data_IF_202156533391
#
_entry.id   IF_202156533391
#
_cell.length_a   1.000
_cell.length_b   1.000
_cell.length_c   1.000
_cell.angle_alpha   90.00
_cell.angle_beta   90.00
_cell.angle_gamma   90.00
#
_symmetry.space_group_name_H-M   'P 1'
#
loop_
_entity.id
_entity.type
_entity.pdbx_description
1 polymer ?
#
# COMPACT_ATOMS: atom_id res chain seq x y z
N UNK A 1 19.18 0.44 16.18
CA UNK A 1 19.07 -0.09 14.70
C UNK A 1 18.43 0.67 14.07
N UNK A 2 20.01 1.40 13.15
CA UNK A 2 19.58 1.82 12.04
C UNK A 2 19.11 1.20 10.87
N UNK A 3 18.29 2.09 10.16
CA UNK A 3 17.19 1.58 8.73
C UNK A 3 18.04 1.58 8.19
N UNK A 4 18.10 0.44 7.51
CA UNK A 4 19.09 -0.37 6.46
C UNK A 4 18.51 0.73 5.35
N UNK A 5 19.48 0.81 4.50
CA UNK A 5 19.43 1.65 3.14
C UNK A 5 18.70 0.75 2.07
N UNK A 6 17.23 1.53 1.60
CA UNK A 6 16.79 0.47 0.57
C UNK A 6 17.08 0.59 -0.87
N UNK A 7 17.41 -0.37 -1.59
CA UNK A 7 18.44 -0.16 -2.90
C UNK A 7 17.25 0.69 -3.90
N UNK A 8 16.38 0.99 -4.11
CA UNK A 8 15.23 1.77 -4.48
C UNK A 8 14.49 2.54 -3.39
N UNK A 9 13.74 3.30 -4.28
CA UNK A 9 12.31 4.24 -3.77
C UNK A 9 11.53 3.81 -2.98
N UNK A 10 10.58 3.92 -1.43
CA UNK A 10 9.98 3.06 -1.15
C UNK A 10 8.54 3.07 -1.63
N UNK A 11 7.72 1.94 -1.53
CA UNK A 11 6.65 1.94 -2.05
C UNK A 11 6.36 1.03 -3.82
N UNK A 12 5.16 1.24 -4.00
CA UNK A 12 5.14 0.82 -5.36
C UNK A 12 4.75 1.47 -6.13
N UNK A 13 5.19 2.05 -7.42
CA UNK A 13 4.84 2.84 -8.31
C UNK A 13 4.57 2.32 -9.75
N UNK A 14 3.13 3.18 -9.89
CA UNK A 14 2.66 3.10 -11.08
C UNK A 14 2.72 4.69 -11.89
N UNK A 15 3.43 4.44 -13.19
CA UNK A 15 3.62 5.56 -13.74
C UNK A 15 5.20 6.11 -13.63
N UNK A 16 5.61 7.36 -14.26
CA UNK A 16 7.09 7.34 -14.97
C UNK A 16 7.88 7.53 -13.24
N UNK A 17 9.29 7.00 -13.34
CA UNK A 17 10.20 8.01 -13.01
C UNK A 17 10.55 9.31 -12.42
N UNK A 18 10.17 10.43 -13.56
CA UNK A 18 10.10 11.44 -13.82
C UNK A 18 8.81 12.44 -13.91
N UNK A 19 7.86 11.72 -13.88
CA UNK A 19 6.10 12.24 -13.51
C UNK A 19 6.70 13.79 -12.88
N UNK A 20 6.05 15.18 -13.18
CA UNK A 20 6.04 16.03 -12.86
C UNK A 20 5.48 16.20 -11.33
N UNK A 21 4.23 15.41 -11.18
CA UNK A 21 3.92 15.39 -9.99
C UNK A 21 4.29 13.74 -9.43
N UNK A 22 4.53 13.60 -8.21
CA UNK A 22 5.35 12.24 -7.50
C UNK A 22 3.84 12.36 -6.69
N UNK A 23 3.03 11.58 -6.23
CA UNK A 23 2.32 11.09 -5.52
C UNK A 23 2.37 9.92 -4.81
N UNK A 24 2.27 10.17 -3.35
CA UNK A 24 2.76 8.99 -2.92
C UNK A 24 1.74 8.89 -1.56
N UNK A 25 1.45 7.67 -1.65
CA UNK A 25 -0.02 7.01 -1.41
C UNK A 25 0.00 6.44 0.18
N UNK A 26 -0.09 6.77 1.51
CA UNK A 26 0.19 5.75 2.76
C UNK A 26 -1.37 4.67 2.97
N UNK A 27 -1.08 3.85 2.50
CA UNK A 27 -2.17 2.86 3.17
C UNK A 27 -2.04 1.86 3.92
N UNK A 28 -2.92 1.39 4.74
CA UNK A 28 -3.05 0.15 5.85
C UNK A 28 -3.80 -0.04 4.78
N UNK A 29 -3.74 -2.18 5.17
CA UNK A 29 -4.62 -3.22 4.70
C UNK A 29 -6.04 -3.08 5.36
N UNK A 30 -5.77 -2.93 6.78
CA UNK A 30 -6.64 -3.27 8.02
C UNK A 30 -7.48 -2.40 8.00
N UNK A 31 -7.03 -0.80 7.44
CA UNK A 31 -8.03 0.16 7.85
C UNK A 31 -9.01 0.06 6.52
N UNK A 32 -10.34 0.74 7.02
CA UNK A 32 -11.65 0.69 6.29
C UNK A 32 -11.25 2.08 5.11
N UNK A 33 -10.94 3.05 6.30
CA UNK A 33 -10.52 4.50 4.92
C UNK A 33 -9.82 4.17 4.23
N UNK A 34 -8.52 3.68 4.69
CA UNK A 34 -7.67 3.16 3.55
C UNK A 34 -8.27 2.19 2.13
N UNK A 35 -9.15 1.62 2.81
CA UNK A 35 -9.85 0.78 1.84
C UNK A 35 -11.01 1.50 0.66
N UNK A 36 -11.45 2.31 1.47
CA UNK A 36 -11.92 3.28 0.95
C UNK A 36 -11.93 4.53 -0.35
N UNK A 37 -10.15 4.71 0.21
CA UNK A 37 -9.80 5.62 -0.62
C UNK A 37 -8.94 5.10 -1.95
N UNK A 38 -8.50 3.95 -1.73
CA UNK A 38 -7.95 2.49 -2.81
C UNK A 38 -9.17 2.79 -3.83
N UNK A 39 -10.17 2.41 -3.55
CA UNK A 39 -10.96 2.20 -4.45
C UNK A 39 -11.21 3.88 -5.62
N UNK A 40 -11.23 4.66 -4.94
CA UNK A 40 -11.67 6.26 -5.78
C UNK A 40 -9.94 6.14 -6.38
N UNK A 41 -8.85 5.65 -5.80
CA UNK A 41 -7.31 5.98 -5.98
C UNK A 41 -7.18 5.20 -7.74
N UNK A 42 -7.91 3.97 -7.36
CA UNK A 42 -7.78 3.31 -8.92
C UNK A 42 -8.51 3.89 -10.19
N UNK A 43 -9.61 4.51 -10.19
CA UNK A 43 -9.81 5.05 -11.13
C UNK A 43 -9.30 6.62 -11.11
N UNK A 44 -8.89 7.13 -10.37
CA UNK A 44 -8.05 8.08 -10.77
C UNK A 44 -6.52 7.96 -11.20
N UNK A 45 -5.75 7.06 -11.01
CA UNK A 45 -4.77 6.45 -11.62
C UNK A 45 -4.41 6.03 -12.95
N UNK A 46 -5.93 5.36 -12.94
CA UNK A 46 -6.40 4.78 -14.51
C UNK A 46 -6.55 6.09 -15.44
N UNK A 47 -6.61 7.07 -15.01
CA UNK A 47 -7.30 8.32 -15.71
C UNK A 47 -5.68 9.42 -15.62
N UNK A 48 -5.09 9.47 -15.43
CA UNK A 48 -3.54 9.98 -15.51
C UNK A 48 -2.61 9.08 -16.36
N UNK A 49 -2.02 10.22 -17.53
CA UNK A 49 -0.93 9.82 -18.24
C UNK A 49 0.53 9.55 -17.28
N UNK A 50 1.51 10.12 -18.23
CA UNK A 50 2.71 10.05 -17.96
C UNK A 50 3.94 11.09 -16.86
N UNK A 51 2.90 12.14 -16.66
CA UNK A 51 2.66 13.66 -15.99
C UNK A 51 2.68 13.25 -14.68
N UNK A 52 1.42 12.34 -14.07
CA UNK A 52 1.51 11.93 -12.61
C UNK A 52 2.06 10.83 -12.49
N UNK A 53 3.12 10.16 -11.12
CA UNK A 53 2.81 8.97 -10.92
C UNK A 53 2.51 8.48 -9.14
N UNK A 54 1.96 7.60 -8.95
CA UNK A 54 1.47 7.45 -7.90
C UNK A 54 2.28 6.06 -7.59
N UNK A 55 2.48 6.32 -5.65
CA UNK A 55 3.67 5.21 -5.13
C UNK A 55 2.57 5.07 -3.74
N UNK A 56 2.21 3.80 -3.84
CA UNK A 56 1.19 3.34 -2.95
C UNK A 56 2.52 2.72 -1.99
N UNK A 57 2.35 3.14 -0.56
CA UNK A 57 3.41 2.95 0.17
C UNK A 57 2.65 2.46 1.39
N UNK A 58 2.48 1.02 2.03
CA UNK A 58 1.90 0.44 2.78
C UNK A 58 2.28 0.53 4.02
N UNK A 59 1.52 0.52 4.90
CA UNK A 59 2.52 1.64 6.23
C UNK A 59 0.77 0.33 7.26
N UNK A 60 1.56 0.26 8.43
CA UNK A 60 1.08 -0.41 9.49
C UNK A 60 0.89 0.40 10.74
N UNK A 61 -0.64 0.75 10.94
CA UNK A 61 -1.33 1.26 12.13
C UNK A 61 -1.18 0.32 13.28
N UNK A 62 -0.80 1.21 14.41
CA UNK A 62 -0.06 0.42 16.01
C UNK A 62 -1.45 -0.64 16.50
N UNK A 63 -2.73 -0.42 16.17
CA UNK A 63 -3.63 -0.66 16.32
C UNK A 63 -4.64 -1.69 15.19
N UNK A 64 -3.74 -1.44 14.36
CA UNK A 64 -4.29 -3.26 12.97
C UNK A 64 -3.17 -4.10 13.37
N UNK A 65 -3.97 -5.23 14.33
CA UNK A 65 -3.31 -6.33 14.10
C UNK A 65 -2.83 -7.34 13.33
N UNK A 66 -3.55 -7.37 12.18
CA UNK A 66 -3.84 -7.90 11.02
C UNK A 66 -2.53 -7.42 9.56
N UNK A 67 -2.61 -6.16 10.01
CA UNK A 67 -1.85 -5.26 8.95
C UNK A 67 -0.45 -5.73 8.34
N UNK A 68 0.46 -6.18 9.97
CA UNK A 68 1.52 -6.37 9.17
C UNK A 68 1.87 -7.51 8.58
N UNK A 69 0.97 -9.03 8.98
CA UNK A 69 1.31 -10.27 8.42
C UNK A 69 0.49 -9.77 7.04
N UNK A 70 -0.23 -9.10 6.71
CA UNK A 70 -1.05 -8.43 5.41
C UNK A 70 0.23 -7.75 4.21
N UNK A 71 0.85 -7.31 4.89
CA UNK A 71 2.09 -6.30 4.62
C UNK A 71 3.09 -6.94 3.93
N UNK A 72 3.60 -8.11 4.55
CA UNK A 72 4.59 -8.88 4.25
C UNK A 72 3.90 -10.01 3.39
N UNK A 73 2.98 -10.48 3.11
CA UNK A 73 2.31 -11.43 2.14
C UNK A 73 2.48 -10.16 0.71
N UNK A 74 1.92 -8.77 0.76
CA UNK A 74 1.83 -8.07 -0.41
C UNK A 74 3.04 -7.80 -0.38
N UNK A 75 4.06 -7.53 0.16
CA UNK A 75 5.44 -7.50 -0.02
C UNK A 75 6.21 -8.49 -0.95
N UNK A 76 6.08 -10.09 -0.49
CA UNK A 76 6.04 -10.86 -0.79
C UNK A 76 5.60 -11.44 -2.26
N UNK A 77 4.51 -11.04 -2.63
CA UNK A 77 3.77 -11.13 -3.71
C UNK A 77 3.88 -10.61 -4.83
N UNK A 78 4.64 -8.93 -4.83
CA UNK A 78 5.23 -7.99 -5.08
C UNK A 78 6.17 -8.48 -5.90
N UNK A 79 7.31 -9.18 -5.22
CA UNK A 79 8.54 -9.40 -5.93
C UNK A 79 9.49 -8.17 -6.49
N UNK A 80 8.83 -7.30 -6.17
CA UNK A 80 9.48 -5.89 -6.32
C UNK A 80 8.95 -5.57 -7.71
N UNK A 81 7.55 -6.12 -8.34
CA UNK A 81 6.44 -5.60 -9.29
C UNK A 81 5.58 -4.75 -8.74
N UNK A 82 5.56 -3.61 -8.84
CA UNK A 82 4.56 -2.61 -8.68
C UNK A 82 3.15 -2.61 -8.89
N UNK A 83 3.27 -2.91 -10.51
CA UNK A 83 1.88 -3.44 -10.83
C UNK A 83 1.20 -4.60 -9.90
N UNK A 84 2.05 -5.68 -9.67
CA UNK A 84 1.61 -7.09 -8.65
C UNK A 84 1.27 -6.73 -7.40
N UNK A 85 2.35 -5.77 -7.08
CA UNK A 85 1.69 -5.52 -5.29
C UNK A 85 0.44 -4.77 -5.70
N UNK A 86 0.01 -3.47 -6.72
CA UNK A 86 -1.27 -2.86 -6.60
C UNK A 86 -2.49 -3.95 -7.06
N UNK A 87 -2.52 -5.10 -7.69
CA UNK A 87 -3.49 -5.89 -7.71
C UNK A 87 -3.84 -6.70 -6.87
N UNK A 88 -2.36 -7.70 -6.06
CA UNK A 88 -2.62 -8.11 -4.65
C UNK A 88 -3.69 -7.06 -4.19
N UNK A 89 -2.50 -5.77 -3.47
CA UNK A 89 -3.37 -4.83 -2.22
C UNK A 89 -4.93 -4.76 -2.79
N UNK A 90 -5.51 -4.94 -4.08
CA UNK A 90 -6.90 -4.42 -3.95
C UNK A 90 -7.60 -5.75 -4.36
N UNK A 91 -6.90 -7.28 -4.56
CA UNK A 91 -7.44 -8.22 -4.16
C UNK A 91 -7.77 -8.42 -2.53
N UNK A 92 -6.53 -7.88 -2.10
CA UNK A 92 -6.30 -8.26 -0.48
C UNK A 92 -8.09 -6.97 -0.08
N UNK A 93 -8.13 -6.08 -0.23
CA UNK A 93 -9.18 -5.18 0.05
C UNK A 93 -10.81 -5.61 -0.36
N UNK A 94 -10.93 -6.38 -1.32
CA UNK A 94 -12.09 -6.37 -1.38
C UNK A 94 -12.41 -7.45 -0.54
N UNK A 95 -11.34 -8.37 0.11
CA UNK A 95 -11.67 -8.80 1.31
C UNK A 95 -11.28 -9.10 2.18
N UNK A 96 -11.26 -7.60 2.73
CA UNK A 96 -10.93 -6.87 4.12
C UNK A 96 -11.87 -7.32 5.37
N UNK A 97 -13.14 -7.65 4.81
CA UNK A 97 -14.10 -8.16 5.62
C UNK A 97 -13.79 -9.28 6.43
N UNK A 98 -13.33 -10.25 5.85
CA UNK A 98 -12.32 -11.50 6.29
C UNK A 98 -11.44 -11.35 7.30
N UNK A 99 -10.45 -10.47 7.13
CA UNK A 99 -9.61 -10.58 8.28
C UNK A 99 -9.79 -9.01 8.91
N UNK A 100 -10.91 -8.68 9.00
CA UNK A 100 -11.43 -7.23 9.85
C UNK A 100 -10.59 -7.81 11.49
N UNK A 101 -10.71 -6.61 12.16
CA UNK A 101 -10.49 -6.85 13.60
C UNK A 101 -11.82 -7.51 14.26
N UNK A 102 -12.59 -7.48 13.68
CA UNK A 102 -13.86 -8.20 13.93
C UNK A 102 -14.01 -9.43 13.65
N UNK A 103 -13.56 -9.61 12.03
CA UNK A 103 -13.51 -11.04 12.16
C UNK A 103 -12.22 -12.23 12.71
N UNK A 104 -11.14 -11.41 12.83
CA UNK A 104 -10.23 -11.96 13.97
C UNK A 104 -10.08 -11.59 15.38
N UNK A 105 -11.42 -11.51 16.16
CA UNK A 105 -11.66 -11.11 17.59
C UNK A 105 -11.46 -12.18 18.68
N UNK A 106 -11.78 -13.67 17.70
CA UNK A 106 -11.27 -15.05 18.51
C UNK A 106 -10.22 -16.13 17.69
N UNK A 107 -9.55 -14.93 16.69
CA UNK A 107 -8.91 -16.18 15.95
C UNK A 107 -7.21 -15.79 16.27
N UNK A 108 -6.38 -16.43 15.72
CA UNK A 108 -4.97 -16.22 16.15
C UNK A 108 -4.38 -16.19 15.15
N UNK A 109 -2.90 -15.78 15.11
CA UNK A 109 -1.63 -16.03 14.11
C UNK A 109 -2.09 -16.80 13.27
N UNK A 110 -1.81 -17.80 13.89
CA UNK A 110 -2.14 -19.45 12.80
C UNK A 110 -3.21 -19.40 11.78
N UNK A 111 -4.06 -18.54 12.48
CA UNK A 111 -5.27 -18.56 11.00
C UNK A 111 -4.97 -17.53 10.21
N UNK A 112 -4.71 -16.57 10.93
CA UNK A 112 -3.99 -15.52 9.67
C UNK A 112 -2.90 -15.78 9.20
N UNK A 113 -2.14 -16.24 8.95
CA UNK A 113 -1.15 -17.08 7.97
C UNK A 113 -1.54 -17.82 7.15
N UNK A 114 -2.81 -19.16 7.77
CA UNK A 114 -3.40 -20.00 6.93
C UNK A 114 -4.12 -19.22 6.05
N UNK A 115 -5.12 -18.19 6.32
CA UNK A 115 -5.99 -17.52 5.38
C UNK A 115 -4.98 -16.66 4.14
N UNK A 116 -3.83 -15.93 4.69
CA UNK A 116 -2.85 -15.35 3.96
C UNK A 116 -2.58 -16.32 3.11
N UNK A 117 -2.19 -17.90 3.39
CA UNK A 117 -1.58 -18.49 2.54
C UNK A 117 -2.55 -19.44 0.84
N UNK A 118 -3.99 -19.34 2.02
CA UNK A 118 -4.81 -19.22 1.18
C UNK A 118 -5.40 -18.20 -0.20
N UNK A 119 -4.60 -16.67 0.18
CA UNK A 119 -4.92 -16.06 -0.34
C UNK A 119 -3.86 -15.94 -1.61
N UNK A 120 -2.77 -15.87 -1.29
CA UNK A 120 -1.60 -16.16 -2.28
C UNK A 120 -1.72 -17.36 -3.60
N UNK A 121 -2.21 -18.24 -3.07
CA UNK A 121 -2.92 -19.75 -3.72
C UNK A 121 -3.82 -18.99 -4.86
N UNK A 122 -4.52 -19.17 -4.42
CA UNK A 122 -5.83 -17.92 -4.97
C UNK A 122 -5.25 -17.20 -6.14
N UNK A 123 -4.68 -16.08 -5.73
CA UNK A 123 -4.06 -15.19 -6.83
C UNK A 123 -2.90 -15.35 -7.40
N UNK A 124 -2.19 -16.44 -6.88
CA UNK A 124 -0.65 -16.50 -7.80
C UNK A 124 -0.58 -18.11 -7.84
N UNK A 125 0.45 -18.21 -8.77
CA UNK A 125 1.09 -19.75 -8.86
C UNK A 125 2.03 -20.15 -8.38
N UNK A 126 2.24 -19.10 -6.49
CA UNK A 126 3.31 -19.58 -5.59
C UNK A 126 2.79 -21.22 -5.33
N UNK A 127 3.74 -22.23 -5.25
CA UNK A 127 3.67 -23.58 -5.64
C UNK A 127 3.00 -24.39 -4.23
N UNK A 128 3.68 -23.38 -3.00
CA UNK A 128 3.73 -24.75 -2.19
C UNK A 128 3.25 -23.56 -0.59
N UNK A 129 2.45 -24.22 0.17
CA UNK A 129 2.17 -23.33 1.76
C UNK A 129 3.36 -23.74 1.90
N UNK A 130 3.86 -24.73 2.54
CA UNK A 130 4.76 -24.59 3.61
C UNK A 130 6.52 -23.91 3.36
N UNK A 131 6.61 -23.53 1.91
CA UNK A 131 7.82 -22.54 1.37
C UNK A 131 6.95 -21.17 1.64
N UNK A 132 5.54 -20.78 1.32
CA UNK A 132 5.10 -19.93 1.92
C UNK A 132 5.34 -19.19 2.92
N UNK A 133 4.73 -19.84 4.06
CA UNK A 133 4.30 -19.96 5.68
C UNK A 133 6.11 -19.31 5.97
N UNK A 134 7.23 -20.59 5.54
CA UNK A 134 8.53 -19.89 5.58
C UNK A 134 9.30 -18.85 4.46
N UNK A 135 8.69 -18.41 4.08
CA UNK A 135 9.33 -17.18 3.58
C UNK A 135 8.72 -15.85 4.00
N UNK A 136 7.35 -15.59 4.71
CA UNK A 136 6.41 -15.27 5.29
C UNK A 136 7.16 -14.85 6.94
N UNK A 137 7.60 -16.28 7.38
CA UNK A 137 8.62 -15.58 8.18
C UNK A 137 10.52 -15.28 8.34
N UNK A 138 10.60 -15.21 7.23
CA UNK A 138 12.23 -14.94 7.00
C UNK A 138 12.25 -13.18 7.01
N UNK A 139 13.52 -13.37 8.36
CA UNK A 139 13.92 -12.16 8.29
C UNK A 139 14.19 -11.64 7.10
N UNK A 140 14.91 -11.85 6.32
CA UNK A 140 14.81 -10.54 5.10
C UNK A 140 13.46 -10.43 4.22
N UNK A 141 12.11 -11.33 4.32
CA UNK A 141 10.85 -10.64 3.75
C UNK A 141 10.68 -9.21 4.74
N UNK A 142 11.18 -9.80 6.44
CA UNK A 142 10.54 -8.62 7.25
C UNK A 142 11.49 -7.70 7.24
N UNK A 143 13.18 -7.42 6.89
CA UNK A 143 13.47 -6.38 6.54
C UNK A 143 12.68 -5.19 5.11
N UNK A 144 12.67 -6.18 4.45
CA UNK A 144 11.88 -5.09 2.99
C UNK A 144 11.04 -5.22 2.92
N UNK A 145 9.82 -5.68 3.96
CA UNK A 145 8.45 -5.37 4.27
C UNK A 145 8.82 -3.76 5.43
N UNK A 146 9.45 -3.82 6.14
CA UNK A 146 10.21 -3.01 7.56
C UNK A 146 10.59 -1.35 6.72
N UNK A 147 10.97 -1.89 5.57
CA UNK A 147 11.13 -0.23 4.67
C UNK A 147 9.95 0.85 4.55
N UNK A 148 8.85 0.16 3.91
CA UNK A 148 7.81 0.85 3.79
C UNK A 148 6.84 1.74 5.41
N UNK A 149 7.37 1.06 6.07
CA UNK A 149 6.81 1.48 7.63
C UNK A 149 7.66 2.01 8.10
N UNK A 150 8.93 2.07 7.92
CA UNK A 150 9.76 2.58 8.73
C UNK A 150 10.20 4.33 8.41
N UNK A 151 9.77 4.19 6.59
CA UNK A 151 9.76 5.22 5.56
C UNK A 151 8.74 6.28 6.26
N UNK A 152 7.13 5.64 6.42
CA UNK A 152 6.01 5.90 6.61
C UNK A 152 6.32 6.93 8.08
N UNK A 153 7.25 6.55 9.32
CA UNK A 153 7.37 6.57 10.37
C UNK A 153 7.80 8.05 10.56
N UNK A 154 9.51 8.03 9.73
CA UNK A 154 10.01 9.34 9.10
C UNK A 154 9.63 10.33 8.16
N UNK A 155 8.16 10.48 7.58
CA UNK A 155 7.81 11.16 7.00
C UNK A 155 6.24 11.48 8.42
N UNK A 156 6.89 11.33 9.67
CA UNK A 156 5.19 11.36 10.22
C UNK A 156 3.94 11.28 9.93
N UNK A 157 4.07 10.17 9.42
CA UNK A 157 2.27 9.26 8.82
C UNK A 157 1.83 8.79 9.94
N UNK A 158 0.79 9.13 10.95
CA UNK A 158 0.26 8.22 12.00
C UNK A 158 -0.98 7.85 12.27
N UNK A 159 -1.85 8.06 10.49
CA UNK A 159 -3.11 7.87 10.49
C UNK A 159 -2.91 7.68 8.35
N UNK A 160 -4.08 6.75 8.52
CA UNK A 160 -4.09 6.12 6.83
C UNK A 160 -5.78 6.40 6.17
N UNK A 161 -6.07 6.93 4.99
CA UNK A 161 -5.14 7.55 4.47
C UNK A 161 -4.59 8.77 4.50
N UNK A 162 -2.67 8.64 4.12
CA UNK A 162 -2.35 9.87 4.18
C UNK A 162 -2.07 9.88 2.62
N UNK A 163 -1.86 11.04 1.87
CA UNK A 163 -1.69 11.46 0.43
C UNK A 163 -0.58 12.85 0.67
N UNK A 164 0.68 11.92 0.14
CA UNK A 164 1.97 13.29 -0.11
C UNK A 164 1.98 13.80 -1.66
N UNK A 165 2.12 15.03 -1.86
CA UNK A 165 2.11 15.43 -3.43
C UNK A 165 3.64 16.05 -3.42
N UNK A 166 4.82 15.61 -4.29
CA UNK A 166 5.68 16.26 -4.10
C UNK A 166 6.38 16.38 -3.06
N UNK A 167 5.74 15.70 -2.33
CA UNK A 167 6.49 15.51 -0.72
C UNK A 167 6.01 16.52 0.45
N UNK A 168 4.61 17.40 0.05
CA UNK A 168 4.07 18.06 0.83
C UNK A 168 2.99 17.38 1.31
N UNK A 169 1.88 17.30 2.31
CA UNK A 169 0.98 16.99 2.54
C UNK A 169 0.16 17.26 1.97
N UNK A 170 -1.32 16.65 0.88
CA UNK A 170 -2.33 17.14 0.53
C UNK A 170 -3.55 17.33 1.35
N UNK A 171 -3.47 18.11 2.18
CA UNK A 171 -4.43 18.29 3.52
C UNK A 171 -6.23 18.44 2.79
N UNK A 172 -6.24 18.71 1.74
CA UNK A 172 -7.53 18.80 0.78
C UNK A 172 -8.01 17.66 0.70
N UNK A 173 -7.37 16.56 0.46
CA UNK A 173 -7.62 14.64 0.36
C UNK A 173 -7.90 13.91 1.35
N UNK A 174 -8.59 13.43 1.73
CA UNK A 174 -9.14 12.78 2.61
C UNK A 174 -10.01 11.21 2.12
N UNK A 175 -9.94 10.17 2.99
CA UNK A 175 -10.67 8.97 2.68
C UNK A 175 -11.84 9.02 1.62
N UNK A 176 -12.50 10.02 1.94
CA UNK A 176 -13.97 10.28 1.12
C UNK A 176 -13.37 10.97 0.14
N UNK A 177 -12.50 11.81 -0.17
CA UNK A 177 -11.68 12.48 -1.89
C UNK A 177 -12.91 11.64 -2.97
N UNK A 178 -13.57 12.04 -4.07
CA UNK A 178 -13.48 11.52 -5.04
C UNK A 178 -12.47 12.32 -6.38
N UNK A 179 -13.02 11.25 -7.47
CA UNK A 179 -12.31 11.19 -8.65
C UNK A 179 -12.18 12.80 -9.06
N UNK A 180 -13.01 13.71 -9.03
CA UNK A 180 -13.15 15.05 -8.78
C UNK A 180 -12.46 16.15 -8.08
N UNK A 181 -12.67 15.54 -7.06
CA UNK A 181 -11.54 16.61 -6.19
C UNK A 181 -9.81 15.85 -6.49
N UNK A 182 -9.39 14.72 -6.94
CA UNK A 182 -8.01 14.91 -7.44
C UNK A 182 -8.27 14.88 -8.80
N UNK A 183 -8.94 15.24 -9.66
CA UNK A 183 -8.85 16.14 -10.79
C UNK A 183 -8.19 17.39 -10.12
N UNK A 184 -9.02 18.05 -9.88
CA UNK A 184 -9.03 19.67 -9.44
C UNK A 184 -7.73 19.72 -8.85
N UNK A 185 -6.99 19.30 -7.64
CA UNK A 185 -5.88 19.24 -6.90
C UNK A 185 -4.76 19.41 -8.23
N UNK A 186 -4.43 18.16 -9.48
CA UNK A 186 -4.06 17.35 -9.82
C UNK A 186 -3.74 18.67 -11.49
N UNK A 187 -4.69 19.27 -11.25
CA UNK A 187 -4.85 20.18 -12.77
C UNK A 187 -4.32 21.02 -12.51
N UNK A 188 -4.51 21.81 -11.05
CA UNK A 188 -4.14 22.54 -10.51
C UNK A 188 -2.67 22.96 -10.41
N UNK A 189 -2.16 21.80 -10.50
CA UNK A 189 -0.59 21.67 -9.72
C UNK A 189 0.51 21.43 -11.40
N UNK A 190 -0.11 21.08 -12.29
CA UNK A 190 0.06 21.15 -13.79
C UNK A 190 0.26 22.52 -14.57
N UNK A 191 -0.70 23.38 -13.88
CA UNK A 191 -1.08 24.52 -15.01
C UNK A 191 -0.14 25.51 -14.15
N UNK A 192 0.70 25.38 -12.84
CA UNK A 192 1.15 26.62 -12.32
C UNK A 192 2.70 25.86 -12.67
N UNK A 193 3.06 24.94 -13.20
CA UNK A 193 4.64 24.18 -14.13
C UNK A 193 4.64 25.21 -15.63
N UNK A 194 3.64 25.64 -15.94
CA UNK A 194 3.77 26.06 -17.58
C UNK A 194 3.55 27.73 -17.66
N UNK A 195 3.78 28.63 -16.39
CA UNK A 195 3.57 29.82 -16.38
C UNK A 195 5.36 29.44 -15.78
#
# INVERSE_FOLDING_TARGET
MSIPIPPRPNGYRIGLGNALIQTEVFVDIECPFSKRAWETLQKVVAGWGEQVAFTAVPTVLCDHRQSWDLTKAATLVADGEPERFWRFFSYLYERQSSFSAEAFKQKSQLDLHNLISEFIEDFSELPDRAYLLKKLASEQLEKQAKHSVRYAIARGIWSTPTFLINGAKADSLDSSATVSDWQTLLDSLLRQDEN
#
